data_IF_386531651189
#
_entry.id   IF_386531651189
#
_cell.length_a   1.000
_cell.length_b   1.000
_cell.length_c   1.000
_cell.angle_alpha   90.00
_cell.angle_beta   90.00
_cell.angle_gamma   90.00
#
_symmetry.space_group_name_H-M   'P 1'
#
loop_
_entity.id
_entity.type
_entity.pdbx_description
1 polymer ?
#
# COMPACT_ATOMS: atom_id res chain seq x y z
N UNK A 1 5.73 -14.69 17.76
CA UNK A 1 6.04 -13.65 16.24
C UNK A 1 5.03 -13.39 15.89
N UNK A 2 4.57 -12.00 16.15
CA UNK A 2 2.98 -12.06 14.98
C UNK A 2 3.86 -11.55 13.46
N UNK A 3 3.44 -12.06 12.78
CA UNK A 3 3.47 -11.48 10.67
C UNK A 3 3.68 -10.15 10.86
N UNK A 4 3.92 -9.56 10.10
CA UNK A 4 4.05 -8.28 9.96
C UNK A 4 2.66 -7.82 9.18
N UNK A 5 2.04 -9.07 7.97
CA UNK A 5 1.07 -9.04 7.05
C UNK A 5 -0.11 -9.08 8.25
N UNK A 6 -0.06 -9.78 9.49
CA UNK A 6 -1.61 -9.91 10.38
C UNK A 6 -1.91 -8.22 10.91
N UNK A 7 -0.18 -7.73 11.30
CA UNK A 7 -0.61 -6.46 11.39
C UNK A 7 -0.96 -5.03 10.39
N UNK A 8 -1.40 -5.61 8.96
CA UNK A 8 -1.56 -4.96 7.81
C UNK A 8 -0.76 -4.05 7.99
N UNK A 9 0.97 -4.44 7.79
CA UNK A 9 1.50 -3.55 7.46
C UNK A 9 2.23 -3.99 6.26
N UNK A 10 1.80 -5.19 5.79
CA UNK A 10 2.05 -5.84 4.27
C UNK A 10 0.82 -6.36 3.58
N UNK A 11 1.35 -6.07 2.44
CA UNK A 11 0.15 -6.43 1.00
C UNK A 11 0.91 -8.16 1.41
N UNK A 12 -0.16 -8.84 1.41
CA UNK A 12 0.25 -10.43 1.18
C UNK A 12 -0.60 -10.52 0.77
N UNK A 13 -1.12 -10.65 -1.31
CA UNK A 13 -2.02 -11.41 -1.93
C UNK A 13 -2.12 -12.80 -1.89
N UNK A 14 -2.97 -13.38 -1.74
CA UNK A 14 -3.45 -14.39 -1.22
C UNK A 14 -3.99 -15.21 -2.80
N UNK A 15 -3.04 -15.88 -3.30
CA UNK A 15 -3.16 -16.86 -4.99
C UNK A 15 -4.15 -18.41 -4.38
N UNK A 16 -5.11 -18.41 -4.79
CA UNK A 16 -5.64 -19.31 -4.85
C UNK A 16 -6.37 -20.14 -3.86
N UNK A 17 -6.50 -21.51 -3.37
CA UNK A 17 -6.94 -21.77 -2.10
C UNK A 17 -6.21 -22.54 -0.99
N UNK A 18 -4.89 -22.12 -1.69
CA UNK A 18 -4.18 -22.57 -0.27
C UNK A 18 -3.34 -21.42 0.77
N UNK A 19 -2.71 -21.25 1.63
CA UNK A 19 -2.70 -19.93 1.86
C UNK A 19 -0.92 -19.57 1.60
N UNK A 20 -0.92 -19.63 0.35
CA UNK A 20 0.05 -18.96 -1.00
C UNK A 20 0.05 -17.54 -0.84
N UNK A 21 0.61 -16.33 -0.39
CA UNK A 21 0.81 -15.47 -0.54
C UNK A 21 1.93 -14.53 -1.70
N UNK A 22 1.30 -13.99 -2.55
CA UNK A 22 2.35 -13.07 -3.26
C UNK A 22 2.63 -11.94 -2.86
N UNK A 23 3.60 -11.37 -2.23
CA UNK A 23 3.75 -10.07 -1.70
C UNK A 23 4.77 -9.48 -2.95
N UNK A 24 3.96 -8.07 -3.53
CA UNK A 24 4.73 -7.05 -4.35
C UNK A 24 5.92 -6.72 -4.06
N UNK A 25 6.83 -6.43 -4.85
CA UNK A 25 8.32 -6.30 -4.69
C UNK A 25 8.82 -4.61 -4.28
N UNK A 26 7.48 -4.24 -4.41
CA UNK A 26 7.31 -2.66 -3.93
C UNK A 26 7.39 -1.86 -3.06
N UNK A 27 7.34 -3.03 -1.92
CA UNK A 27 6.77 -3.19 -0.39
C UNK A 27 8.51 -3.00 0.38
N UNK A 28 9.82 -3.60 -0.29
CA UNK A 28 10.34 -3.95 0.27
C UNK A 28 11.78 -2.86 -0.49
N UNK A 29 12.69 -2.34 0.60
CA UNK A 29 13.22 -1.65 0.64
C UNK A 29 14.58 -2.76 1.15
N UNK A 30 14.87 -2.95 -0.44
CA UNK A 30 16.24 -4.21 -0.81
C UNK A 30 17.58 -3.33 -0.49
N UNK A 31 17.57 -2.36 -0.20
CA UNK A 31 19.26 -1.81 0.06
C UNK A 31 19.00 -1.86 2.26
N UNK A 32 18.17 -1.51 2.40
CA UNK A 32 18.40 -1.25 3.84
C UNK A 32 17.17 -2.64 4.74
N UNK A 33 16.68 -3.66 3.47
CA UNK A 33 16.41 -4.89 3.90
C UNK A 33 15.28 -4.47 5.18
N UNK A 34 14.31 -3.78 4.63
CA UNK A 34 12.91 -3.38 5.69
C UNK A 34 11.83 -3.47 4.40
N UNK A 35 10.93 -3.45 5.08
CA UNK A 35 9.56 -2.22 4.25
C UNK A 35 9.52 -1.08 4.39
N UNK A 36 8.72 -0.48 3.24
CA UNK A 36 9.11 0.96 3.06
C UNK A 36 8.51 1.32 4.64
N UNK A 37 8.89 2.44 5.11
CA UNK A 37 7.90 2.94 6.43
C UNK A 37 6.59 3.52 5.76
N UNK A 38 6.92 4.40 4.66
CA UNK A 38 5.38 4.88 3.71
C UNK A 38 4.67 3.66 3.33
N UNK A 39 5.02 2.83 3.10
CA UNK A 39 4.62 1.39 2.28
C UNK A 39 3.20 0.87 3.59
N UNK A 40 4.02 0.88 4.35
CA UNK A 40 3.40 0.05 5.84
C UNK A 40 2.30 1.02 6.70
N UNK A 41 2.59 2.31 6.66
CA UNK A 41 1.53 3.57 7.17
C UNK A 41 0.19 3.59 5.94
N UNK A 42 0.51 3.11 5.03
CA UNK A 42 -0.67 3.22 3.95
C UNK A 42 -1.12 2.39 3.58
N UNK A 43 -0.52 0.77 4.09
CA UNK A 43 -1.03 -0.53 3.64
C UNK A 43 -2.27 -0.55 5.15
N UNK A 44 -2.04 -0.11 6.23
CA UNK A 44 -2.23 -0.29 7.42
C UNK A 44 -3.25 1.24 7.92
N UNK A 45 -3.32 1.92 7.18
CA UNK A 45 -4.00 2.72 6.98
C UNK A 45 -5.52 2.11 6.01
N UNK A 46 -5.35 1.78 5.16
CA UNK A 46 -6.03 1.27 4.12
C UNK A 46 -6.84 0.20 4.18
N UNK A 47 -6.41 -1.06 5.53
CA UNK A 47 -6.84 -2.07 6.25
C UNK A 47 -6.26 -3.20 5.01
N UNK A 48 -5.31 -3.27 4.70
CA UNK A 48 -4.48 -4.14 3.91
C UNK A 48 -4.63 -5.80 4.60
N UNK A 49 -4.73 -5.55 5.69
CA UNK A 49 -5.68 -7.28 6.15
C UNK A 49 -6.18 -7.55 5.85
N UNK A 50 -7.63 -6.80 5.86
CA UNK A 50 -8.86 -7.19 5.50
C UNK A 50 -9.12 -7.38 4.20
N UNK A 51 -9.04 -6.12 3.42
CA UNK A 51 -8.75 -6.55 1.84
C UNK A 51 -7.49 -5.81 1.17
N UNK A 52 -6.56 -7.49 0.88
CA UNK A 52 -5.49 -6.65 0.41
C UNK A 52 -5.19 -6.17 -0.98
N UNK A 53 -6.54 -7.13 -1.57
CA UNK A 53 -6.94 -6.80 -3.23
C UNK A 53 -7.20 -5.21 -3.66
N UNK A 54 -8.04 -4.27 -2.64
CA UNK A 54 -8.56 -3.07 -2.55
C UNK A 54 -7.23 -2.56 -2.40
N UNK A 55 -6.76 -2.64 -1.41
CA UNK A 55 -5.08 -1.89 -1.16
C UNK A 55 -4.63 -2.03 -2.16
N UNK A 56 -4.50 -3.04 -3.05
CA UNK A 56 -3.58 -3.63 -4.24
C UNK A 56 -3.75 -2.52 -5.38
N UNK A 57 -5.10 -2.56 -5.41
CA UNK A 57 -5.99 -1.44 -6.96
C UNK A 57 -5.87 -0.24 -6.34
N UNK A 58 -5.56 0.31 -4.86
CA UNK A 58 -5.32 1.86 -4.70
C UNK A 58 -4.24 2.43 -5.29
N UNK A 59 -2.69 1.45 -4.85
CA UNK A 59 -1.67 1.73 -5.13
C UNK A 59 -1.34 1.82 -7.05
N UNK A 60 -2.11 1.53 -7.21
CA UNK A 60 -2.58 1.42 -8.84
C UNK A 60 -3.08 2.19 -9.78
N UNK A 61 -3.77 3.08 -8.75
CA UNK A 61 -5.16 4.05 -9.29
C UNK A 61 -4.71 5.08 -8.76
N UNK A 62 -4.71 6.04 -10.48
CA UNK A 62 -4.37 7.66 -10.72
C UNK A 62 -4.78 8.09 -9.72
N UNK A 63 -4.59 9.47 -9.10
CA UNK A 63 -5.28 10.39 -7.77
C UNK A 63 -5.46 11.48 -8.45
N UNK A 64 -6.03 12.86 -8.48
CA UNK A 64 -5.87 13.96 -8.82
C UNK A 64 -5.32 14.60 -7.70
N UNK A 65 -4.74 14.15 -6.38
CA UNK A 65 -4.28 14.28 -5.47
C UNK A 65 -2.65 14.57 -5.78
N UNK A 66 -1.99 13.55 -6.43
CA UNK A 66 -1.05 13.48 -7.06
C UNK A 66 -0.99 13.81 -8.37
N UNK A 67 -1.73 14.55 -8.90
CA UNK A 67 -1.59 15.44 -10.62
C UNK A 67 -1.62 14.33 -11.21
N UNK A 68 -2.53 13.00 -10.97
CA UNK A 68 -3.20 12.13 -12.51
C UNK A 68 -2.14 11.16 -11.82
N UNK A 69 -1.15 11.54 -10.85
CA UNK A 69 -0.01 9.71 -10.75
C UNK A 69 -0.48 8.74 -9.90
N UNK A 70 0.05 7.41 -9.60
CA UNK A 70 -0.24 6.53 -9.23
C UNK A 70 0.33 6.29 -7.68
N UNK A 71 -0.24 6.09 -6.41
CA UNK A 71 1.21 6.24 -5.12
C UNK A 71 2.19 5.38 -5.65
N UNK A 72 2.03 4.37 -6.07
CA UNK A 72 3.18 3.41 -6.70
C UNK A 72 4.02 4.54 -7.68
N UNK A 73 4.11 5.21 -8.33
CA UNK A 73 4.70 5.89 -9.07
C UNK A 73 5.79 7.24 -8.22
N UNK A 74 4.97 7.67 -7.61
CA UNK A 74 5.60 8.31 -6.07
C UNK A 74 6.13 7.91 -5.31
N UNK A 75 5.85 6.86 -5.11
CA UNK A 75 6.45 6.20 -4.21
C UNK A 75 8.14 5.31 -5.14
N UNK A 76 7.67 4.93 -6.23
CA UNK A 76 9.24 4.62 -6.83
C UNK A 76 10.32 5.87 -6.94
N UNK A 77 9.75 7.55 -7.11
CA UNK A 77 10.31 8.87 -7.22
C UNK A 77 10.77 8.77 -6.15
N UNK A 78 10.16 8.56 -4.92
CA UNK A 78 10.82 9.00 -3.86
C UNK A 78 9.85 9.89 -3.13
N UNK A 79 8.17 10.39 -3.69
CA UNK A 79 7.85 12.01 -3.43
C UNK A 79 6.95 11.54 -2.52
N UNK A 80 6.21 10.10 -2.69
CA UNK A 80 5.27 9.95 -1.92
C UNK A 80 5.54 10.05 -0.06
N UNK A 81 4.22 11.30 0.32
CA UNK A 81 4.37 11.54 1.59
C UNK A 81 2.85 10.85 2.56
N UNK A 82 3.35 11.08 3.95
CA UNK A 82 2.18 10.41 4.59
C UNK A 82 1.14 11.37 4.68
N UNK A 83 1.30 12.52 4.15
CA UNK A 83 0.07 13.39 3.96
C UNK A 83 -0.47 13.30 2.43
N UNK A 84 0.17 13.31 1.37
CA UNK A 84 -0.21 12.86 0.32
C UNK A 84 -1.00 11.77 0.59
N UNK A 85 -0.86 10.21 1.06
CA UNK A 85 -1.21 9.34 1.58
C UNK A 85 -2.82 9.62 2.17
N UNK A 86 -2.74 10.19 3.15
CA UNK A 86 -4.22 10.27 4.25
C UNK A 86 -4.74 11.67 3.24
N UNK A 87 -4.09 12.79 2.38
CA UNK A 87 -5.30 13.39 1.43
C UNK A 87 -6.10 12.53 0.04
N UNK A 88 -4.95 11.32 -0.18
CA UNK A 88 -5.18 10.44 -1.27
C UNK A 88 -7.02 9.79 0.06
N UNK A 89 -6.39 8.98 0.85
CA UNK A 89 -7.61 8.34 1.55
C UNK A 89 -8.89 9.77 1.60
N UNK A 90 -8.65 10.44 2.34
CA UNK A 90 -9.92 11.16 2.54
C UNK A 90 -10.37 11.77 1.02
N UNK A 91 -10.00 11.74 0.28
CA UNK A 91 -10.47 12.06 -1.35
C UNK A 91 -11.70 10.87 -1.61
N UNK A 92 -11.15 9.70 -1.44
CA UNK A 92 -11.43 8.54 -1.71
C UNK A 92 -12.82 8.80 -1.28
N UNK A 93 -13.16 9.06 0.25
CA UNK A 93 -14.07 9.04 1.55
C UNK A 93 -15.31 9.63 0.86
N UNK A 94 -14.45 10.77 0.48
CA UNK A 94 -15.74 12.34 -0.22
C UNK A 94 -16.47 11.82 -1.49
N UNK A 95 -15.52 10.88 -2.31
CA UNK A 95 -16.45 10.50 -3.45
C UNK A 95 -17.32 9.80 -3.66
N UNK A 96 -17.95 9.12 -2.65
CA UNK A 96 -18.79 8.31 -2.48
C UNK A 96 -20.03 9.12 -2.10
#
# INVERSE_FOLDING_TARGET
MKKLRDEGMLLGLPLGRRPDYHYPAFQFDTVHHRVWPIVAYANSRLGAAEDPWGVTSWWRTPSDVLDGRTPLQDLEDGDLTEIAVDNMISAAERGM
#
